data_IF_713290739991
#
_entry.id   IF_713290739991
#
_cell.length_a   1.000
_cell.length_b   1.000
_cell.length_c   1.000
_cell.angle_alpha   90.00
_cell.angle_beta   90.00
_cell.angle_gamma   90.00
#
_symmetry.space_group_name_H-M   'P 1'
#
loop_
_entity.id
_entity.type
_entity.pdbx_description
1 polymer ?
#
# COMPACT_ATOMS: atom_id res chain seq x y z
N UNK A 1 4.79 -16.58 -2.69
CA UNK A 1 6.21 -17.13 -3.50
C UNK A 1 6.18 -18.54 -3.77
N UNK A 2 6.49 -18.66 -5.61
CA UNK A 2 7.35 -20.14 -5.49
C UNK A 2 8.82 -20.42 -5.01
N UNK A 3 9.32 -18.86 -5.07
CA UNK A 3 10.42 -19.07 -4.50
C UNK A 3 10.98 -18.58 -3.02
N UNK A 4 10.35 -18.03 -2.30
CA UNK A 4 10.38 -17.69 -1.03
C UNK A 4 8.80 -17.57 -0.60
N UNK A 5 9.07 -17.53 1.02
CA UNK A 5 7.99 -17.35 1.84
C UNK A 5 6.96 -16.06 1.56
N UNK A 6 7.53 -15.11 0.53
CA UNK A 6 7.04 -13.92 0.48
C UNK A 6 5.55 -14.21 -0.14
N UNK A 7 4.50 -13.13 -0.02
CA UNK A 7 3.51 -13.32 -0.70
C UNK A 7 3.97 -12.20 -1.73
N UNK A 8 2.57 -12.63 -3.27
CA UNK A 8 2.94 -12.15 -3.96
C UNK A 8 2.11 -11.05 -4.24
N UNK A 9 2.61 -9.60 -4.62
CA UNK A 9 1.76 -8.62 -4.84
C UNK A 9 0.85 -8.10 -6.05
N UNK A 10 -0.07 -8.33 -6.32
CA UNK A 10 -0.98 -7.90 -7.63
C UNK A 10 -0.64 -5.95 -7.93
N UNK A 11 0.24 -5.63 -9.10
CA UNK A 11 0.36 -4.60 -9.59
C UNK A 11 -0.86 -4.65 -10.80
N UNK A 12 -1.81 -4.03 -10.80
CA UNK A 12 -3.09 -3.89 -11.79
C UNK A 12 -3.22 -3.38 -13.25
N UNK A 13 -1.99 -1.93 -12.76
CA UNK A 13 -2.06 -1.71 -14.12
C UNK A 13 -1.34 -1.79 -15.16
N UNK A 14 0.24 -2.68 -14.85
CA UNK A 14 0.45 -3.56 -15.15
C UNK A 14 0.59 -4.58 -15.65
N UNK A 15 -0.61 -5.53 -15.23
CA UNK A 15 -1.28 -7.02 -15.39
C UNK A 15 -0.43 -7.95 -14.59
N UNK A 16 0.30 -7.74 -13.80
CA UNK A 16 0.86 -8.67 -13.44
C UNK A 16 1.39 -9.00 -11.44
N UNK A 17 1.48 -9.97 -11.49
CA UNK A 17 2.41 -10.85 -9.88
C UNK A 17 3.91 -10.21 -9.71
N UNK A 18 4.11 -9.53 -8.85
CA UNK A 18 5.25 -9.66 -8.41
C UNK A 18 5.56 -10.00 -7.22
N UNK A 19 6.75 -10.96 -6.74
CA UNK A 19 7.53 -10.76 -5.26
C UNK A 19 8.12 -9.43 -5.41
N UNK A 20 8.36 -9.05 -4.45
CA UNK A 20 9.09 -7.91 -3.66
C UNK A 20 10.71 -8.40 -3.12
N UNK A 21 10.14 -9.37 -2.42
CA UNK A 21 11.58 -10.27 -1.71
C UNK A 21 12.93 -10.40 -3.06
N UNK A 22 12.01 -11.86 -3.61
CA UNK A 22 13.40 -12.17 -4.37
C UNK A 22 12.60 -12.11 -6.26
N UNK A 23 12.39 -10.96 -6.56
CA UNK A 23 11.80 -10.07 -8.01
C UNK A 23 11.21 -11.24 -8.72
N UNK A 24 11.01 -12.28 -8.08
CA UNK A 24 9.67 -13.37 -9.21
C UNK A 24 8.82 -12.62 -9.48
N UNK A 25 8.68 -12.59 -10.72
CA UNK A 25 6.76 -12.06 -11.57
C UNK A 25 5.97 -13.14 -12.21
N UNK A 26 4.78 -13.56 -12.00
CA UNK A 26 3.83 -14.00 -13.05
C UNK A 26 2.30 -13.38 -13.28
N UNK A 27 1.86 -13.92 -14.04
CA UNK A 27 0.63 -13.34 -14.29
C UNK A 27 -0.19 -13.84 -13.04
N UNK A 28 -1.28 -12.95 -13.12
CA UNK A 28 -2.64 -13.52 -12.08
C UNK A 28 -3.43 -14.41 -12.82
N UNK A 29 -3.71 -15.22 -12.20
CA UNK A 29 -4.49 -16.74 -12.49
C UNK A 29 -5.61 -16.56 -12.62
N UNK A 30 -6.30 -16.86 -13.74
CA UNK A 30 -7.71 -16.62 -14.07
C UNK A 30 -8.60 -17.53 -13.53
N UNK A 31 -8.10 -18.63 -12.48
CA UNK A 31 -8.99 -19.57 -11.75
C UNK A 31 -7.98 -20.10 -10.82
N UNK A 32 -8.52 -20.52 -9.37
CA UNK A 32 -8.13 -20.44 -8.17
C UNK A 32 -7.13 -22.17 -8.44
N UNK A 33 -6.26 -22.13 -8.34
CA UNK A 33 -5.19 -22.90 -8.81
C UNK A 33 -5.47 -24.60 -7.67
N UNK A 34 -6.20 -23.89 -6.35
CA UNK A 34 -6.88 -25.07 -5.58
C UNK A 34 -8.44 -26.00 -5.53
N UNK A 35 -9.18 -25.19 -5.80
CA UNK A 35 -10.14 -25.51 -6.23
C UNK A 35 -11.06 -25.16 -7.80
N UNK A 36 -10.56 -24.48 -8.39
CA UNK A 36 -10.85 -24.48 -9.89
C UNK A 36 -12.06 -23.04 -9.46
N UNK A 37 -12.23 -22.14 -9.12
CA UNK A 37 -13.16 -21.44 -8.98
C UNK A 37 -12.72 -20.18 -9.88
N UNK A 38 -13.36 -19.76 -10.70
CA UNK A 38 -13.10 -18.65 -11.92
C UNK A 38 -13.68 -17.20 -11.09
N UNK A 39 -13.13 -16.42 -11.46
CA UNK A 39 -13.37 -14.86 -11.30
C UNK A 39 -13.78 -14.94 -9.60
N UNK A 40 -13.50 -15.27 -8.48
CA UNK A 40 -13.34 -15.70 -7.22
C UNK A 40 -12.29 -15.02 -6.41
N UNK A 41 -10.81 -15.06 -7.12
CA UNK A 41 -9.62 -14.74 -6.74
C UNK A 41 -9.88 -12.87 -6.16
N UNK A 42 -9.81 -12.40 -5.15
CA UNK A 42 -9.69 -11.59 -4.59
C UNK A 42 -8.16 -10.81 -4.53
N UNK A 43 -7.68 -9.81 -4.44
CA UNK A 43 -7.00 -9.37 -3.77
C UNK A 43 -6.70 -9.74 -2.40
N UNK A 44 -5.97 -10.02 -1.57
CA UNK A 44 -5.60 -10.07 -0.36
C UNK A 44 -4.75 -9.41 0.56
N UNK A 45 -5.57 -8.24 1.86
CA UNK A 45 -4.44 -7.57 2.21
C UNK A 45 -4.93 -6.08 1.69
N UNK A 46 -4.97 -5.10 2.75
CA UNK A 46 -5.26 -3.73 2.68
C UNK A 46 -4.04 -3.01 2.02
N UNK A 47 -3.94 -3.47 0.68
CA UNK A 47 -3.38 -2.00 -0.17
C UNK A 47 -3.64 -1.06 -0.17
N UNK A 48 -2.87 -0.08 0.19
CA UNK A 48 -2.13 1.15 0.06
C UNK A 48 -3.53 2.21 -0.91
N UNK A 49 -3.65 1.58 -1.80
CA UNK A 49 -4.94 1.73 -2.87
C UNK A 49 -6.51 1.74 -2.29
N UNK A 50 -6.65 0.46 -1.77
CA UNK A 50 -7.56 -0.10 -1.76
C UNK A 50 -8.51 0.95 0.04
N UNK A 51 -7.26 0.90 0.70
CA UNK A 51 -7.68 1.51 1.85
C UNK A 51 -8.10 3.45 0.90
N UNK A 52 -7.17 3.78 0.23
CA UNK A 52 -7.29 5.20 -0.54
C UNK A 52 -8.72 5.43 -1.15
N UNK A 53 -9.37 4.34 -1.87
CA UNK A 53 -10.22 4.23 -2.23
C UNK A 53 -11.37 3.90 -1.52
N UNK A 54 -11.56 3.32 0.30
CA UNK A 54 -12.64 3.05 0.88
C UNK A 54 -12.15 4.79 1.69
N UNK A 55 -11.21 5.37 1.81
CA UNK A 55 -11.88 6.29 2.29
C UNK A 55 -12.34 7.18 1.91
N UNK A 56 -11.80 7.58 0.88
CA UNK A 56 -12.48 9.10 0.19
C UNK A 56 -14.18 8.53 -0.14
N UNK A 57 -14.33 7.38 -0.22
CA UNK A 57 -15.48 6.91 -0.45
C UNK A 57 -16.52 7.47 1.01
N UNK A 58 -15.64 6.76 1.91
CA UNK A 58 -16.24 6.97 3.31
C UNK A 58 -16.65 8.15 3.83
N UNK A 59 -14.80 9.48 3.67
CA UNK A 59 -14.82 10.79 3.99
C UNK A 59 -14.91 11.52 2.73
N UNK A 60 -15.90 11.96 2.20
CA UNK A 60 -15.87 12.69 0.74
C UNK A 60 -15.42 14.36 0.98
N UNK A 61 -15.08 14.53 2.01
CA UNK A 61 -15.07 15.99 2.58
C UNK A 61 -13.47 16.30 2.86
N UNK A 62 -12.79 15.14 3.04
CA UNK A 62 -11.18 15.27 3.54
C UNK A 62 -10.60 14.82 1.95
N UNK A 63 -9.11 15.80 2.35
CA UNK A 63 -7.99 15.19 0.98
C UNK A 63 -7.26 14.31 1.92
N UNK A 64 -7.67 13.34 1.19
CA UNK A 64 -6.78 12.01 1.42
C UNK A 64 -5.19 11.84 0.04
N UNK A 65 -4.22 11.61 0.63
CA UNK A 65 -3.03 11.03 0.11
C UNK A 65 -2.27 10.09 0.19
N UNK A 66 -1.77 8.89 -0.66
CA UNK A 66 -0.85 8.41 -0.57
C UNK A 66 0.58 8.27 -0.88
N UNK A 67 1.18 7.45 0.18
CA UNK A 67 2.43 7.67 -0.31
C UNK A 67 3.35 6.24 0.35
N UNK A 68 3.80 6.37 -0.97
CA UNK A 68 4.69 5.04 -1.05
C UNK A 68 6.00 4.98 -1.37
N UNK A 69 6.81 3.33 -1.49
CA UNK A 69 7.98 3.71 -2.02
C UNK A 69 7.86 3.78 -3.52
N UNK A 70 6.77 3.93 -3.93
CA UNK A 70 6.62 3.84 -6.24
C UNK A 70 6.26 5.07 -6.40
N UNK A 71 5.68 6.07 -5.55
CA UNK A 71 4.90 6.78 -5.94
C UNK A 71 6.10 8.55 -4.99
N UNK A 72 6.82 8.00 -4.19
CA UNK A 72 7.31 9.14 -3.28
C UNK A 72 8.60 8.65 -3.86
N UNK A 73 9.31 9.48 -5.04
CA UNK A 73 10.61 8.96 -5.62
C UNK A 73 11.85 10.40 -4.90
N UNK A 74 12.64 9.95 -4.11
CA UNK A 74 13.77 10.52 -3.49
C UNK A 74 13.73 12.20 -3.01
N UNK A 75 14.17 12.67 -2.50
CA UNK A 75 14.19 13.70 -1.47
C UNK A 75 13.22 14.97 -2.09
N UNK A 76 13.21 14.89 -3.17
CA UNK A 76 12.53 15.96 -3.72
C UNK A 76 10.67 15.95 -3.63
N UNK A 77 10.67 14.84 -3.63
CA UNK A 77 9.05 14.91 -3.93
C UNK A 77 8.99 13.99 -2.24
N UNK A 78 9.73 13.50 -1.44
CA UNK A 78 9.28 13.39 -0.26
C UNK A 78 9.35 15.22 0.66
N UNK A 79 10.11 16.27 -0.08
CA UNK A 79 9.99 17.14 0.64
C UNK A 79 8.87 18.05 0.68
N UNK A 80 8.54 17.71 -1.39
CA UNK A 80 7.14 18.65 -1.50
C UNK A 80 5.84 17.58 -0.78
N UNK A 81 5.87 16.51 -0.47
CA UNK A 81 4.81 15.97 0.30
C UNK A 81 4.50 16.46 1.92
N UNK A 82 5.78 16.67 2.45
CA UNK A 82 5.85 17.15 3.87
C UNK A 82 5.30 18.72 3.69
N UNK A 83 5.89 19.60 2.84
CA UNK A 83 5.22 20.68 2.57
C UNK A 83 3.71 20.75 2.49
N UNK A 84 3.17 19.95 1.73
CA UNK A 84 1.44 20.42 1.77
C UNK A 84 0.82 19.20 2.71
N UNK A 85 1.54 18.46 3.85
CA UNK A 85 0.77 18.16 5.15
C UNK A 85 1.21 19.39 5.96
N UNK A 86 2.33 19.74 6.40
CA UNK A 86 2.39 21.01 6.95
C UNK A 86 1.75 21.91 6.50
N UNK A 87 1.62 22.64 5.45
CA UNK A 87 0.77 23.58 4.99
C UNK A 87 -1.13 23.62 5.36
N UNK A 88 -1.40 22.23 5.84
CA UNK A 88 -2.59 21.59 5.95
C UNK A 88 -3.24 21.51 4.44
N UNK A 89 -2.27 20.97 3.67
CA UNK A 89 -3.41 20.24 2.34
C UNK A 89 -3.69 19.06 2.20
N UNK A 90 -3.45 18.40 3.18
CA UNK A 90 -3.57 16.87 3.63
C UNK A 90 -3.90 16.57 4.87
N UNK A 91 -5.24 15.81 4.83
CA UNK A 91 -6.08 15.71 6.20
C UNK A 91 -5.38 14.01 6.51
N UNK A 92 -5.76 12.99 5.81
CA UNK A 92 -5.44 11.59 5.61
C UNK A 92 -4.72 11.29 4.95
N UNK A 93 -3.11 11.09 5.69
CA UNK A 93 -2.01 10.52 4.62
C UNK A 93 -2.13 8.94 5.02
N UNK A 94 -2.29 7.77 3.88
CA UNK A 94 -2.28 6.51 4.06
C UNK A 94 -1.06 6.25 2.94
N UNK A 95 -0.03 5.05 4.03
CA UNK A 95 1.14 5.00 3.39
C UNK A 95 1.59 3.57 3.95
N UNK A 96 3.20 3.37 3.59
CA UNK A 96 3.54 2.24 4.20
C UNK A 96 4.63 2.75 4.99
N UNK A 97 5.78 1.78 5.60
CA UNK A 97 6.60 1.80 6.39
C UNK A 97 7.38 3.51 5.96
N UNK A 98 7.62 3.81 5.12
CA UNK A 98 8.03 4.99 4.68
C UNK A 98 8.26 6.48 5.37
N UNK A 99 6.54 6.71 6.06
CA UNK A 99 6.15 7.40 6.02
C UNK A 99 6.49 7.74 7.55
N UNK A 100 7.12 6.69 8.24
CA UNK A 100 7.79 6.73 9.44
C UNK A 100 9.42 7.34 9.62
N UNK A 101 10.20 7.46 8.53
CA UNK A 101 11.27 7.54 8.69
C UNK A 101 12.11 8.92 8.43
N UNK A 102 12.02 9.66 9.48
CA UNK A 102 13.02 10.65 9.65
C UNK A 102 12.01 12.41 9.51
N UNK A 103 10.78 12.07 9.35
CA UNK A 103 9.82 13.05 8.92
C UNK A 103 9.30 13.60 10.35
N UNK A 104 8.79 14.38 10.42
CA UNK A 104 7.93 15.14 12.27
C UNK A 104 6.81 15.74 11.61
N UNK A 105 5.87 15.12 11.47
CA UNK A 105 4.31 15.93 11.51
C UNK A 105 3.99 16.68 12.51
N UNK A 106 3.55 17.84 13.04
CA UNK A 106 3.53 18.44 14.19
C UNK A 106 1.88 18.21 14.71
N UNK A 107 1.39 18.32 13.61
CA UNK A 107 -0.35 18.22 13.43
C UNK A 107 -1.00 16.40 12.89
N UNK A 108 0.20 15.70 13.53
CA UNK A 108 -0.26 14.19 13.26
C UNK A 108 -0.83 13.89 14.62
N UNK A 109 -2.10 13.83 14.93
CA UNK A 109 -2.62 13.27 16.05
C UNK A 109 -3.37 12.03 16.29
N UNK A 110 -3.11 11.11 14.78
CA UNK A 110 -3.26 9.89 15.11
C UNK A 110 -2.58 9.45 14.07
N UNK A 111 -2.42 7.90 14.73
CA UNK A 111 -2.02 6.80 13.59
C UNK A 111 -2.96 5.58 13.76
N UNK A 112 -3.18 5.15 12.59
CA UNK A 112 -3.51 3.75 12.58
C UNK A 112 -2.69 2.62 11.38
N UNK A 113 -2.70 1.43 11.84
CA UNK A 113 -1.75 0.12 11.94
C UNK A 113 -3.00 -0.60 11.38
N UNK A 114 -3.20 -0.34 9.79
CA UNK A 114 -3.71 -1.75 9.99
C UNK A 114 -2.92 -2.89 9.37
N UNK A 115 -3.67 -4.29 9.89
CA UNK A 115 -2.98 -5.16 9.56
C UNK A 115 -1.30 -5.50 10.39
N UNK A 116 -1.30 -5.00 11.58
CA UNK A 116 -0.35 -4.69 12.10
C UNK A 116 0.14 -6.34 12.72
N UNK A 117 -0.58 -7.33 12.84
CA UNK A 117 -0.43 -8.62 13.20
C UNK A 117 0.38 -9.77 11.65
N UNK A 118 0.51 -8.67 10.31
CA UNK A 118 0.80 -9.43 9.56
C UNK A 118 2.07 -9.27 9.30
N UNK A 119 2.95 -8.73 10.24
CA UNK A 119 4.65 -8.58 11.10
C UNK A 119 4.83 -10.03 11.46
N UNK A 120 3.98 -10.19 12.21
CA UNK A 120 3.95 -11.71 13.07
C UNK A 120 4.25 -13.07 12.79
N UNK A 121 3.55 -13.16 11.42
CA UNK A 121 3.57 -14.19 10.58
C UNK A 121 4.22 -14.89 9.67
N UNK A 122 5.87 -14.05 9.77
CA UNK A 122 6.72 -14.11 8.63
C UNK A 122 6.84 -12.70 7.57
N UNK A 123 6.44 -11.69 7.93
CA UNK A 123 6.57 -10.82 7.00
C UNK A 123 8.36 -10.22 6.63
N UNK A 124 8.62 -11.20 5.71
CA UNK A 124 10.15 -10.19 4.82
C UNK A 124 9.42 -10.46 3.18
#
# INVERSE_FOLDING_TARGET
>A
CPNCTAWLVEHRAWGKLQCHHCGYQAKAPDACPSCGAEGKLAPCGPGVERLYEEAVETFPDIRVEVATSDNIMGPKAAAALINRVHNHEVDLLIGTQILAKGYHFPMLTLVGVVDADLGLAGGD
#
